data_IF_750469962620
#
_entry.id   IF_750469962620
#
_cell.length_a   1.000
_cell.length_b   1.000
_cell.length_c   1.000
_cell.angle_alpha   90.00
_cell.angle_beta   90.00
_cell.angle_gamma   90.00
#
_symmetry.space_group_name_H-M   'P 1'
#
loop_
_entity.id
_entity.type
_entity.pdbx_description
1 polymer ?
#
# COMPACT_ATOMS: atom_id res chain seq x y z
N UNK A 1 -5.29 18.32 35.91
CA UNK A 1 -4.17 17.81 36.57
C UNK A 1 -3.07 17.06 35.73
N UNK A 2 -2.15 17.47 35.85
CA UNK A 2 -1.08 16.41 35.04
C UNK A 2 -0.69 15.77 35.30
N UNK A 3 -1.22 14.20 35.22
CA UNK A 3 -0.61 13.38 35.28
C UNK A 3 1.02 12.94 35.33
N UNK A 4 1.69 12.30 36.74
CA UNK A 4 2.53 12.53 36.46
C UNK A 4 3.73 11.32 35.63
N UNK A 5 4.71 12.22 35.48
CA UNK A 5 5.71 11.38 34.93
C UNK A 5 6.13 9.72 34.49
N UNK A 6 5.39 9.06 33.95
CA UNK A 6 5.71 7.52 34.04
C UNK A 6 7.18 7.52 32.97
N UNK A 7 8.57 7.46 33.82
CA UNK A 7 9.82 7.38 32.95
C UNK A 7 9.17 6.89 31.72
N UNK A 8 9.70 7.04 30.45
CA UNK A 8 9.29 6.91 29.06
C UNK A 8 10.41 5.30 29.08
N UNK A 9 9.16 4.14 29.54
CA UNK A 9 9.52 3.35 29.51
C UNK A 9 9.66 2.84 27.48
N UNK A 10 10.96 2.58 27.30
CA UNK A 10 11.55 2.00 25.86
C UNK A 10 11.04 0.71 25.51
N UNK A 11 9.96 0.90 24.52
CA UNK A 11 9.20 0.05 23.79
C UNK A 11 9.87 -1.43 23.58
N UNK A 12 9.38 -2.52 24.41
CA UNK A 12 10.09 -3.79 24.25
C UNK A 12 10.34 -3.99 22.27
N UNK A 13 11.34 -4.46 22.13
CA UNK A 13 11.59 -5.32 20.81
C UNK A 13 10.66 -6.36 20.16
N UNK A 14 9.62 -5.87 20.00
CA UNK A 14 8.96 -6.86 19.19
C UNK A 14 9.14 -7.51 18.02
N UNK A 15 9.48 -8.72 17.67
CA UNK A 15 10.15 -9.19 16.43
C UNK A 15 8.84 -9.31 15.46
N UNK A 16 8.71 -8.36 14.22
CA UNK A 16 7.53 -8.69 13.27
C UNK A 16 8.23 -10.14 12.79
N UNK A 17 7.60 -10.96 12.08
CA UNK A 17 7.37 -11.84 11.22
C UNK A 17 7.52 -11.86 9.80
N UNK A 18 8.25 -12.63 9.42
CA UNK A 18 8.51 -12.53 7.89
C UNK A 18 7.03 -12.66 6.89
N UNK A 19 6.06 -12.85 7.74
CA UNK A 19 4.65 -13.13 7.10
C UNK A 19 3.92 -11.99 7.00
N UNK A 20 3.86 -11.05 7.80
CA UNK A 20 3.65 -9.89 8.35
C UNK A 20 4.34 -8.86 7.60
N UNK A 21 5.64 -9.00 7.28
CA UNK A 21 6.04 -8.13 6.29
C UNK A 21 6.01 -8.19 4.93
N UNK A 22 5.29 -9.23 4.26
CA UNK A 22 5.01 -9.84 2.80
C UNK A 22 3.70 -9.29 2.84
N UNK A 23 2.34 -9.77 3.93
CA UNK A 23 1.30 -9.08 4.16
C UNK A 23 0.69 -7.82 4.18
N UNK A 24 2.05 -7.01 4.71
CA UNK A 24 2.16 -5.26 5.07
C UNK A 24 2.24 -4.69 3.53
N UNK A 25 3.13 -5.35 2.84
CA UNK A 25 3.61 -4.97 1.31
C UNK A 25 2.80 -5.54 0.58
N UNK A 26 1.92 -7.11 0.02
CA UNK A 26 1.13 -6.83 -0.28
C UNK A 26 -0.45 -5.98 -0.68
N UNK A 27 -0.43 -5.50 0.25
CA UNK A 27 -1.68 -4.46 1.20
C UNK A 27 -1.47 -3.52 0.37
N UNK A 28 -0.17 -2.63 0.60
CA UNK A 28 0.07 -1.34 0.26
C UNK A 28 0.22 -1.49 -1.52
N UNK A 29 0.60 -2.72 -1.84
CA UNK A 29 1.02 -2.33 -3.49
C UNK A 29 -0.36 -2.64 -4.52
N UNK A 30 -1.08 -3.64 -3.70
CA UNK A 30 -2.75 -3.81 -4.48
C UNK A 30 -3.29 -1.97 -3.93
N UNK A 31 -2.82 -1.03 -3.46
CA UNK A 31 -3.76 -0.18 -2.87
C UNK A 31 -4.81 -0.18 -2.12
N UNK A 32 -4.63 -0.81 -1.22
CA UNK A 32 -5.78 -1.18 -0.17
C UNK A 32 -5.53 -0.30 1.11
N UNK A 33 -4.10 -0.03 1.20
CA UNK A 33 -3.74 0.99 2.78
C UNK A 33 -2.41 1.54 2.27
N UNK A 34 -2.59 3.05 2.18
CA UNK A 34 -1.49 3.70 2.10
C UNK A 34 -0.14 3.36 3.15
N UNK A 35 1.02 3.55 3.06
CA UNK A 35 2.08 3.36 4.01
C UNK A 35 1.78 4.04 4.86
N UNK A 36 1.25 5.42 5.22
CA UNK A 36 0.62 6.62 6.59
C UNK A 36 -0.06 5.23 7.41
N UNK A 37 -1.16 4.49 6.64
CA UNK A 37 -2.07 4.07 7.39
C UNK A 37 -1.68 2.54 7.18
N UNK A 38 -0.79 2.19 6.70
CA UNK A 38 -0.09 0.89 7.51
C UNK A 38 0.93 1.10 8.81
N UNK A 39 1.82 2.25 8.45
CA UNK A 39 2.55 2.84 9.88
C UNK A 39 1.30 2.76 11.07
N UNK A 40 0.44 3.52 10.63
CA UNK A 40 -0.48 3.78 12.16
C UNK A 40 -1.15 1.76 12.39
N UNK A 41 -1.95 1.33 11.68
CA UNK A 41 -2.26 -0.01 11.87
C UNK A 41 -1.12 -1.21 12.77
N UNK A 42 -0.34 -1.50 12.17
CA UNK A 42 0.92 -2.35 12.68
C UNK A 42 1.74 -1.36 13.50
N UNK A 43 1.61 -0.46 14.02
CA UNK A 43 2.57 0.53 14.93
C UNK A 43 3.85 0.56 14.28
N UNK A 44 4.15 0.57 13.30
CA UNK A 44 5.80 0.09 12.52
C UNK A 44 6.42 1.31 12.23
N UNK A 45 7.63 1.95 12.05
CA UNK A 45 7.90 3.30 11.63
C UNK A 45 7.64 2.94 9.95
N UNK A 46 7.59 4.20 9.22
CA UNK A 46 7.24 4.74 8.10
C UNK A 46 8.32 4.36 7.21
N UNK A 47 9.95 4.72 7.69
CA UNK A 47 11.08 4.23 7.44
C UNK A 47 10.98 2.14 7.27
N UNK A 48 10.55 1.72 8.05
CA UNK A 48 10.72 0.18 8.10
C UNK A 48 9.90 0.00 6.86
N UNK A 49 8.33 -0.03 7.00
CA UNK A 49 7.71 0.20 6.10
C UNK A 49 8.52 0.38 4.24
N UNK A 50 8.89 1.49 4.02
CA UNK A 50 9.60 1.78 2.89
C UNK A 50 10.83 0.86 2.53
N UNK A 51 11.95 0.27 3.69
CA UNK A 51 12.76 -1.03 3.63
C UNK A 51 12.02 -2.10 3.46
N UNK A 52 10.90 -2.46 3.69
CA UNK A 52 10.19 -3.82 3.35
C UNK A 52 9.71 -3.55 1.77
N UNK A 53 9.01 -2.58 1.52
CA UNK A 53 8.84 -2.19 0.18
C UNK A 53 9.46 -2.59 -0.71
N UNK A 54 11.45 -1.82 -0.43
CA UNK A 54 12.33 -1.71 -1.57
C UNK A 54 12.85 -3.50 -1.19
N UNK A 55 12.86 -3.70 -0.01
CA UNK A 55 13.32 -5.35 0.08
C UNK A 55 12.43 -6.66 -0.23
N UNK A 56 11.08 -6.61 -0.23
CA UNK A 56 10.09 -7.73 0.02
C UNK A 56 9.10 -7.25 -1.59
N UNK A 57 9.37 -5.88 -2.53
CA UNK A 57 8.32 -5.98 -3.20
C UNK A 57 8.96 -6.40 -4.81
N UNK A 58 8.11 -7.10 -5.40
CA UNK A 58 8.58 -7.56 -6.53
C UNK A 58 8.68 -7.02 -7.76
N UNK A 59 9.42 -7.14 -8.66
CA UNK A 59 9.97 -6.29 -9.52
C UNK A 59 8.51 -6.00 -10.25
N UNK A 60 7.66 -6.80 -10.62
CA UNK A 60 6.41 -6.82 -11.70
C UNK A 60 5.29 -5.86 -10.82
N UNK A 61 5.13 -6.13 -8.89
CA UNK A 61 4.12 -5.42 -8.56
C UNK A 61 5.01 -4.24 -8.20
N UNK A 62 6.48 -3.42 -8.54
CA UNK A 62 6.64 -2.20 -8.78
C UNK A 62 6.19 -1.78 -9.92
N UNK A 63 6.31 -2.26 -11.27
CA UNK A 63 5.47 -1.96 -12.70
C UNK A 63 4.48 -1.92 -12.53
N UNK A 64 3.22 -2.12 -11.79
CA UNK A 64 2.25 -2.01 -11.86
C UNK A 64 2.01 -0.70 -11.44
N UNK A 65 2.75 -0.14 -10.55
CA UNK A 65 2.66 1.24 -9.52
C UNK A 65 2.20 2.25 -10.74
N UNK A 66 0.97 1.79 -11.00
CA UNK A 66 0.56 3.34 -12.31
C UNK A 66 -0.22 4.25 -11.14
N UNK A 67 0.26 5.34 -11.64
CA UNK A 67 -0.56 6.55 -10.87
C UNK A 67 -2.64 6.24 -10.83
N UNK A 68 -3.14 6.59 -10.44
CA UNK A 68 -4.88 6.52 -10.07
C UNK A 68 -5.17 7.32 -10.95
N UNK A 69 -4.39 8.23 -11.45
CA UNK A 69 -5.02 9.22 -13.24
C UNK A 69 -4.59 8.29 -13.87
N UNK A 70 -3.49 7.34 -14.40
CA UNK A 70 -3.50 6.85 -15.79
C UNK A 70 -4.57 5.67 -15.65
N UNK A 71 -4.69 5.16 -14.61
CA UNK A 71 -5.60 3.59 -14.21
C UNK A 71 -6.70 4.31 -14.83
N UNK A 72 -7.42 5.25 -14.27
CA UNK A 72 -8.78 6.05 -14.92
C UNK A 72 -8.60 6.49 -15.83
N UNK A 73 -7.35 6.99 -16.60
CA UNK A 73 -7.30 7.17 -18.15
C UNK A 73 -7.52 5.74 -18.91
N UNK A 74 -6.87 4.81 -18.72
CA UNK A 74 -6.58 3.48 -19.26
C UNK A 74 -8.59 3.00 -19.08
N UNK A 75 -8.80 3.02 -18.32
CA UNK A 75 -10.63 2.44 -18.40
C UNK A 75 -11.19 3.27 -18.79
N UNK A 76 -11.58 4.68 -18.93
CA UNK A 76 -11.83 5.39 -19.58
C UNK A 76 -12.20 5.27 -21.05
N UNK A 77 -10.52 5.44 -21.63
CA UNK A 77 -10.23 4.46 -22.94
C UNK A 77 -10.98 2.96 -23.40
N UNK A 78 -11.31 2.00 -22.25
CA UNK A 78 -11.57 0.68 -22.36
C UNK A 78 -12.75 1.06 -22.65
N UNK A 79 -13.62 1.93 -21.77
CA UNK A 79 -15.41 2.10 -21.61
C UNK A 79 -15.28 2.84 -23.13
N UNK A 80 -14.41 3.69 -23.89
CA UNK A 80 -15.51 4.34 -24.88
C UNK A 80 -14.96 2.63 -26.02
N UNK A 81 -14.06 2.37 -26.22
CA UNK A 81 -13.33 1.45 -27.02
C UNK A 81 -14.74 0.25 -27.25
N UNK A 82 -15.38 0.00 -26.38
CA UNK A 82 -16.63 -1.16 -25.44
C UNK A 82 -17.59 -0.21 -26.12
N UNK A 83 -18.12 0.66 -25.46
CA UNK A 83 -19.21 0.90 -26.37
C UNK A 83 -19.39 1.68 -27.97
N UNK A 84 -18.00 2.05 -28.36
CA UNK A 84 -17.58 1.90 -30.20
C UNK A 84 -18.48 0.32 -30.76
N UNK A 85 -17.91 -0.60 -30.36
CA UNK A 85 -17.48 -1.72 -30.63
C UNK A 85 -19.16 -2.37 -30.39
N UNK A 86 -19.77 -1.63 -29.37
CA UNK A 86 -21.37 -2.67 -29.40
C UNK A 86 -22.26 -1.49 -30.55
N UNK A 87 -22.30 -0.22 -30.47
CA UNK A 87 -22.46 0.62 -31.67
C UNK A 87 -22.48 0.09 -32.90
N UNK A 88 -21.38 -0.92 -33.24
CA UNK A 88 -21.56 -1.67 -34.44
C UNK A 88 -22.26 -3.03 -34.70
N UNK A 89 -22.65 -3.79 -33.25
CA UNK A 89 -23.09 -4.76 -33.49
C UNK A 89 -24.61 -4.44 -33.14
N UNK A 90 -25.47 -3.20 -33.57
CA UNK A 90 -26.98 -3.03 -33.58
C UNK A 90 -26.84 -2.68 -34.94
#
# INVERSE_FOLDING_TARGET
MKTQNEHWRKKSYQKVTLETKLLVVDQILTGHISNNQASKKYDVPRTTISYWLRKYSTLVQQNNGMSKNDEIKKLKEKIEELEFQKDFQQ
#
